data_IF_836080755667
#
_entry.id   IF_836080755667
#
_cell.length_a   1.000
_cell.length_b   1.000
_cell.length_c   1.000
_cell.angle_alpha   90.00
_cell.angle_beta   90.00
_cell.angle_gamma   90.00
#
_symmetry.space_group_name_H-M   'P 1'
#
loop_
_entity.id
_entity.type
_entity.pdbx_description
1 polymer ?
#
# COMPACT_ATOMS: atom_id res chain seq x y z
N UNK A 1 -15.27 11.19 28.31
CA UNK A 1 -15.84 10.72 28.00
C UNK A 1 -15.80 10.86 25.81
N UNK A 2 -14.95 12.15 25.74
CA UNK A 2 -14.61 12.88 24.08
C UNK A 2 -13.17 11.91 23.64
N UNK A 3 -12.69 11.75 24.85
CA UNK A 3 -10.87 11.31 24.75
C UNK A 3 -11.07 9.42 24.23
N UNK A 4 -12.00 8.80 24.87
CA UNK A 4 -12.68 7.65 24.60
C UNK A 4 -13.83 7.46 23.48
N UNK A 5 -14.43 8.40 23.61
CA UNK A 5 -15.19 8.38 21.78
C UNK A 5 -14.24 8.44 20.85
N UNK A 6 -13.60 9.72 20.88
CA UNK A 6 -11.92 9.67 20.11
C UNK A 6 -11.45 8.67 19.57
N UNK A 7 -11.12 7.83 20.40
CA UNK A 7 -10.30 6.41 20.37
C UNK A 7 -11.21 4.93 19.83
N UNK A 8 -12.73 5.64 20.12
CA UNK A 8 -13.42 4.68 19.43
C UNK A 8 -13.67 4.63 18.33
N UNK A 9 -13.91 5.63 18.03
CA UNK A 9 -13.63 6.12 16.47
C UNK A 9 -12.45 5.98 15.58
N UNK A 10 -11.37 6.33 15.85
CA UNK A 10 -10.30 5.71 15.67
C UNK A 10 -9.99 4.22 15.41
N UNK A 11 -10.22 3.52 16.27
CA UNK A 11 -9.97 2.05 16.21
C UNK A 11 -11.28 1.08 15.25
N UNK A 12 -12.31 1.76 15.55
CA UNK A 12 -13.75 1.17 14.95
C UNK A 12 -14.41 2.20 14.61
N UNK A 13 -14.08 2.48 12.97
CA UNK A 13 -15.01 3.12 11.98
C UNK A 13 -15.74 2.63 11.44
N UNK A 14 -16.87 2.83 11.78
CA UNK A 14 -18.44 2.59 11.24
C UNK A 14 -18.50 2.29 9.60
N UNK A 15 -17.43 2.48 8.96
CA UNK A 15 -17.51 2.23 7.86
C UNK A 15 -16.54 1.01 6.90
N UNK A 16 -16.60 0.95 5.59
CA UNK A 16 -16.20 0.19 5.07
C UNK A 16 -14.52 0.11 4.95
N UNK A 17 -14.13 -0.65 5.50
CA UNK A 17 -12.64 -0.66 5.70
C UNK A 17 -11.51 -0.09 3.76
N UNK A 18 -10.84 1.01 3.84
CA UNK A 18 -10.03 1.65 3.33
C UNK A 18 -8.83 0.79 2.65
N UNK A 19 -8.86 0.58 1.52
CA UNK A 19 -7.67 -0.22 1.11
C UNK A 19 -6.68 0.81 0.74
N UNK A 20 -6.59 2.02 0.50
CA UNK A 20 -5.82 3.33 0.65
C UNK A 20 -4.98 3.78 1.62
N UNK A 21 -3.83 3.75 1.94
CA UNK A 21 -2.89 4.24 3.15
C UNK A 21 -3.40 5.71 3.05
N UNK A 22 -3.59 6.76 1.79
CA UNK A 22 -3.83 8.09 1.52
C UNK A 22 -5.39 8.27 2.02
N UNK A 23 -6.20 7.86 1.38
CA UNK A 23 -7.63 7.86 1.39
C UNK A 23 -8.55 7.55 3.08
N UNK A 24 -7.48 6.45 3.63
CA UNK A 24 -7.53 5.88 5.19
C UNK A 24 -7.48 6.83 6.07
N UNK A 25 -6.24 8.05 5.93
CA UNK A 25 -5.10 9.11 6.80
C UNK A 25 -6.92 10.08 6.76
N UNK A 26 -7.44 9.94 6.19
CA UNK A 26 -8.68 10.88 5.49
C UNK A 26 -10.18 10.46 6.32
N UNK A 27 -10.70 9.10 6.31
CA UNK A 27 -11.67 8.95 6.39
C UNK A 27 -11.51 8.13 8.37
N UNK A 28 -10.47 7.45 8.11
CA UNK A 28 -10.14 6.44 9.26
C UNK A 28 -8.89 6.52 10.02
N UNK A 29 -8.50 7.51 10.41
CA UNK A 29 -6.53 7.80 10.50
C UNK A 29 -5.92 6.81 11.36
N UNK A 30 -6.67 6.11 11.97
CA UNK A 30 -5.79 4.93 12.51
C UNK A 30 -5.48 3.81 11.65
N UNK A 31 -6.32 2.95 10.58
CA UNK A 31 -6.52 2.57 9.48
C UNK A 31 -5.36 2.88 8.83
N UNK A 32 -5.25 4.27 8.47
CA UNK A 32 -3.87 5.02 7.40
C UNK A 32 -2.55 4.67 8.14
N UNK A 33 -3.04 5.18 8.89
CA UNK A 33 -1.38 4.83 9.80
C UNK A 33 -0.92 3.66 10.10
N UNK A 34 -1.46 2.41 10.60
CA UNK A 34 -1.60 0.77 10.43
C UNK A 34 -0.80 0.62 8.98
N UNK A 35 -1.63 0.97 7.78
CA UNK A 35 -1.53 0.70 6.49
C UNK A 35 -0.04 1.69 6.05
N UNK A 36 0.40 2.47 6.38
CA UNK A 36 1.83 2.93 6.37
C UNK A 36 2.82 2.37 7.51
N UNK A 37 2.18 2.00 8.06
CA UNK A 37 3.59 1.47 9.24
C UNK A 37 3.91 -0.38 8.87
N UNK A 38 2.90 -1.08 8.28
CA UNK A 38 2.94 -1.87 7.37
C UNK A 38 3.71 -1.85 6.28
N UNK A 39 3.47 -1.02 5.21
CA UNK A 39 4.32 -0.42 3.97
C UNK A 39 5.93 -0.08 3.97
N UNK A 40 6.03 0.67 5.55
CA UNK A 40 7.71 0.74 6.06
C UNK A 40 7.99 -0.78 7.07
N UNK A 41 7.08 -1.15 7.56
CA UNK A 41 7.79 -2.60 7.99
C UNK A 41 8.54 -3.53 6.46
N UNK A 42 7.61 -3.61 5.34
CA UNK A 42 7.44 -3.72 4.27
C UNK A 42 9.23 -3.62 3.79
N UNK A 43 9.06 -2.39 3.54
CA UNK A 43 10.45 -1.58 3.23
C UNK A 43 11.46 -1.78 3.90
N UNK A 44 11.58 -1.75 4.98
CA UNK A 44 12.44 -2.21 6.32
C UNK A 44 12.82 -3.61 6.36
N UNK A 45 12.07 -4.24 5.62
CA UNK A 45 12.31 -6.01 5.54
C UNK A 45 13.08 -6.14 4.14
N UNK A 46 12.74 -5.42 3.10
CA UNK A 46 13.39 -5.45 1.55
C UNK A 46 14.81 -4.97 2.01
N UNK A 47 15.21 -3.74 2.60
CA UNK A 47 16.51 -3.27 2.62
C UNK A 47 17.35 -3.90 3.29
N UNK A 48 17.97 -4.47 4.01
CA UNK A 48 18.84 -5.17 4.52
C UNK A 48 19.92 -6.05 4.06
N UNK A 49 20.97 -5.61 3.14
CA UNK A 49 21.71 -6.63 2.49
C UNK A 49 22.84 -6.18 2.92
N UNK A 50 23.80 -6.68 3.48
CA UNK A 50 24.86 -6.36 4.13
C UNK A 50 26.31 -7.36 3.59
N UNK A 51 26.06 -8.09 2.73
CA UNK A 51 26.71 -8.48 1.86
C UNK A 51 27.64 -8.68 0.41
N UNK A 52 29.01 -8.40 0.19
CA UNK A 52 28.86 -7.98 -1.04
C UNK A 52 28.51 -8.86 -2.05
N UNK A 53 28.59 -10.67 -1.61
CA UNK A 53 28.20 -11.51 -2.63
C UNK A 53 26.44 -11.56 -2.92
N UNK A 54 25.71 -11.60 -1.96
CA UNK A 54 24.46 -11.06 -1.85
C UNK A 54 23.81 -9.88 -2.36
N UNK A 55 24.39 -8.74 -2.67
CA UNK A 55 24.43 -7.20 -2.87
C UNK A 55 23.39 -7.49 -4.30
N UNK A 56 24.11 -8.05 -5.33
CA UNK A 56 24.24 -7.85 -6.96
C UNK A 56 22.66 -8.16 -6.78
N UNK A 57 22.69 -9.92 -6.60
CA UNK A 57 20.80 -10.28 -6.78
C UNK A 57 19.92 -9.96 -6.15
N UNK A 58 20.07 -9.08 -4.49
CA UNK A 58 19.30 -8.57 -3.86
C UNK A 58 19.00 -7.48 -4.29
N UNK A 59 19.86 -6.77 -5.00
CA UNK A 59 19.58 -5.15 -5.44
C UNK A 59 18.33 -5.47 -6.30
N UNK A 60 18.40 -6.35 -7.21
CA UNK A 60 16.77 -5.93 -7.53
C UNK A 60 15.37 -6.18 -7.20
N UNK A 61 15.58 -6.99 -6.03
CA UNK A 61 14.75 -7.11 -5.17
C UNK A 61 14.16 -6.17 -4.29
N UNK A 62 15.76 -5.37 -3.79
CA UNK A 62 15.48 -3.51 -3.19
C UNK A 62 14.40 -3.06 -4.25
N UNK A 63 15.27 -2.85 -5.09
CA UNK A 63 14.41 -1.73 -6.12
C UNK A 63 12.91 -2.31 -6.31
N UNK A 64 12.57 -3.41 -6.59
CA UNK A 64 11.24 -3.99 -6.97
C UNK A 64 10.46 -3.95 -5.44
N UNK A 65 10.70 -3.98 -4.82
CA UNK A 65 10.06 -3.66 -2.67
C UNK A 65 9.67 -2.26 -2.60
N UNK A 66 11.27 -1.05 -3.04
CA UNK A 66 10.65 0.18 -3.53
C UNK A 66 9.64 0.49 -3.96
N UNK A 67 9.76 0.12 -5.99
CA UNK A 67 8.87 0.79 -6.62
C UNK A 67 7.62 0.25 -5.88
N UNK A 68 7.36 -1.38 -5.65
CA UNK A 68 6.22 -1.44 -5.66
C UNK A 68 5.31 -0.52 -4.30
N UNK A 69 6.14 -0.60 -3.33
CA UNK A 69 5.86 0.27 -2.11
C UNK A 69 4.59 1.81 -2.30
N UNK A 70 5.56 2.35 -3.36
CA UNK A 70 5.64 3.48 -4.06
C UNK A 70 4.61 3.66 -4.70
N UNK A 71 4.29 2.72 -5.52
CA UNK A 71 3.08 2.02 -6.72
C UNK A 71 2.07 1.46 -5.79
N UNK A 72 2.28 1.42 -4.82
CA UNK A 72 1.02 1.17 -3.85
C UNK A 72 -0.14 2.44 -3.39
N UNK A 73 1.02 3.47 -2.83
CA UNK A 73 0.50 4.39 -2.59
C UNK A 73 -0.38 5.34 -3.79
N UNK A 74 0.16 5.33 -4.84
CA UNK A 74 -0.54 5.53 -6.02
C UNK A 74 -1.45 4.82 -6.92
N UNK A 75 -1.22 3.30 -6.98
CA UNK A 75 -2.36 2.60 -7.40
C UNK A 75 -3.51 2.05 -6.23
N UNK A 76 -3.68 2.27 -5.10
CA UNK A 76 -4.48 1.92 -4.43
C UNK A 76 -5.58 3.10 -4.18
N UNK A 77 -5.55 3.83 -5.05
CA UNK A 77 -6.14 5.13 -5.20
C UNK A 77 -7.43 4.80 -6.15
N UNK A 78 -6.97 3.95 -7.11
CA UNK A 78 -8.29 3.55 -8.29
C UNK A 78 -9.40 3.23 -7.91
N UNK A 79 -9.21 2.57 -7.13
CA UNK A 79 -11.10 2.16 -6.41
C UNK A 79 -12.27 2.93 -6.28
N UNK A 80 -11.07 3.86 -5.66
CA UNK A 80 -11.65 5.78 -5.14
C UNK A 80 -11.98 6.34 -6.21
N UNK A 81 -11.04 6.43 -7.55
CA UNK A 81 -11.58 7.33 -8.71
C UNK A 81 -12.96 7.43 -9.75
N UNK A 82 -13.73 6.21 -9.30
CA UNK A 82 -15.19 5.81 -9.59
C UNK A 82 -15.74 5.49 -8.65
N UNK A 83 -17.10 6.33 -8.69
CA UNK A 83 -17.91 5.77 -8.09
C UNK A 83 -19.03 4.70 -8.44
N UNK A 84 -18.60 3.61 -7.44
CA UNK A 84 -19.15 2.52 -8.16
C UNK A 84 -20.23 1.80 -7.18
N UNK A 85 -21.95 1.39 -8.27
CA UNK A 85 -22.53 1.48 -7.43
C UNK A 85 -22.48 -0.41 -6.69
N UNK A 86 -22.10 -1.42 -7.30
CA UNK A 86 -21.93 -2.82 -6.88
C UNK A 86 -20.24 -3.58 -6.51
N UNK A 87 -20.83 -4.03 -5.59
CA UNK A 87 -19.09 -4.40 -4.86
C UNK A 87 -18.08 -5.10 -5.30
N UNK A 88 -18.68 -6.12 -6.41
CA UNK A 88 -17.97 -7.07 -7.85
C UNK A 88 -16.54 -5.67 -8.53
N UNK A 89 -17.83 -4.53 -8.83
CA UNK A 89 -16.62 -3.92 -9.55
C UNK A 89 -15.59 -3.10 -8.78
N UNK A 90 -15.86 -3.11 -7.07
CA UNK A 90 -14.55 -2.53 -6.68
C UNK A 90 -13.84 -3.77 -6.23
N UNK A 91 -14.26 -4.67 -5.94
CA UNK A 91 -13.00 -5.85 -5.66
C UNK A 91 -12.48 -6.31 -7.28
N UNK A 92 -13.22 -5.80 -7.77
CA UNK A 92 -12.07 -5.49 -9.59
C UNK A 92 -11.47 -4.63 -9.40
N UNK A 93 -11.47 -3.48 -9.08
CA UNK A 93 -10.62 -2.57 -9.18
C UNK A 93 -9.48 -2.82 -8.45
N UNK A 94 -9.73 -3.01 -7.30
CA UNK A 94 -8.77 -3.62 -6.41
C UNK A 94 -8.06 -4.82 -6.71
N UNK A 95 -8.34 -6.24 -8.07
CA UNK A 95 -7.60 -6.63 -8.08
C UNK A 95 -6.37 -6.08 -9.48
N UNK A 96 -7.45 -5.53 -10.38
CA UNK A 96 -6.60 -4.54 -11.01
C UNK A 96 -5.43 -3.35 -10.61
N UNK A 97 -5.44 -2.82 -9.64
CA UNK A 97 -4.44 -2.16 -9.59
C UNK A 97 -3.41 -3.03 -8.62
N UNK A 98 -3.59 -3.75 -8.09
CA UNK A 98 -2.66 -4.94 -7.71
C UNK A 98 -1.65 -5.42 -8.94
N UNK A 99 -2.81 -5.61 -9.68
CA UNK A 99 -1.83 -6.29 -10.83
C UNK A 99 -0.93 -4.80 -11.90
N UNK A 100 -1.75 -4.03 -12.08
CA UNK A 100 -0.61 -2.69 -12.73
C UNK A 100 0.33 -2.73 -11.51
N UNK A 101 0.14 -2.67 -10.29
CA UNK A 101 1.09 -2.38 -9.24
C UNK A 101 2.29 -3.15 -9.60
N UNK A 102 2.41 -4.78 -9.50
CA UNK A 102 3.25 -5.63 -9.89
C UNK A 102 3.91 -5.61 -11.04
N UNK A 103 3.09 -5.26 -12.42
CA UNK A 103 3.36 -5.10 -13.33
C UNK A 103 4.38 -3.80 -13.63
N UNK A 104 4.00 -2.81 -13.36
CA UNK A 104 4.64 -1.62 -13.27
C UNK A 104 5.97 -1.77 -12.24
N UNK A 105 5.91 -2.11 -11.34
CA UNK A 105 7.07 -2.25 -10.62
C UNK A 105 8.06 -3.54 -11.24
N UNK A 106 7.43 -4.65 -11.70
CA UNK A 106 8.14 -5.38 -12.29
C UNK A 106 9.22 -4.94 -13.59
N UNK A 107 8.58 -4.56 -14.36
CA UNK A 107 8.85 -3.56 -15.21
C UNK A 107 9.74 -2.20 -15.00
N UNK A 108 9.56 -1.37 -13.99
CA UNK A 108 10.75 -0.56 -13.86
C UNK A 108 12.05 -1.03 -13.20
N UNK A 109 12.01 -1.90 -12.60
CA UNK A 109 12.94 -2.52 -11.58
C UNK A 109 13.87 -3.28 -12.62
N UNK A 110 13.54 -3.32 -13.78
CA UNK A 110 14.05 -4.45 -14.76
C UNK A 110 15.25 -3.42 -15.97
N UNK A 111 14.17 -2.57 -16.19
CA UNK A 111 14.91 -0.86 -16.88
C UNK A 111 15.72 -0.82 -16.06
N UNK A 112 15.45 -0.21 -14.40
CA UNK A 112 16.74 0.63 -13.99
C UNK A 112 17.95 -0.31 -13.28
N UNK A 113 17.67 -2.17 -13.43
CA UNK A 113 18.84 -2.78 -13.10
C UNK A 113 19.66 -2.94 -14.07
#
# INVERSE_FOLDING_TARGET
>A
MAIIAGLVFLFYPLTIPSISPIISLIISPAEGIIQLIVLGAFIAFVLPIRTKVAGINLMQVRKLGIITAIGYLVFSLLPYAFIVPFPQTYIGLIIAFNVLNGAVAGGVATFLS
#
